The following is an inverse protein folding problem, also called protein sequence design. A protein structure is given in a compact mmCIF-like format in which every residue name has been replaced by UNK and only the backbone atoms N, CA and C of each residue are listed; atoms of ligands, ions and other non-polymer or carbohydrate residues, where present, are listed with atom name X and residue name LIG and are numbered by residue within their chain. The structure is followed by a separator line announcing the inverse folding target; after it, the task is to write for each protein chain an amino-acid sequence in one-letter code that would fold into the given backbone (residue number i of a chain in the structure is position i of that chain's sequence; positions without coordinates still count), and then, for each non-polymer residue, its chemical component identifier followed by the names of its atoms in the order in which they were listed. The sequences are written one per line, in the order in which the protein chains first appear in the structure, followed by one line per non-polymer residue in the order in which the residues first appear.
data_IF_886758043911
#
_entry.id   IF_886758043911
#
_cell.length_a   1.000
_cell.length_b   1.000
_cell.length_c   1.000
_cell.angle_alpha   90.00
_cell.angle_beta   90.00
_cell.angle_gamma   90.00
#
_symmetry.space_group_name_H-M   'P 1'
#
loop_
_entity.id
_entity.type
_entity.pdbx_description
1 polymer ?
#
# COMPACT_ATOMS: atom_id res chain seq x y z
N UNK A 1 3.82 2.38 20.52
CA UNK A 1 3.76 3.37 19.49
C UNK A 1 3.76 2.52 18.49
N UNK A 2 2.68 2.56 17.45
CA UNK A 2 3.15 1.55 16.27
C UNK A 2 3.78 2.30 15.12
N UNK A 3 5.04 1.50 15.13
CA UNK A 3 5.64 2.26 14.02
C UNK A 3 5.16 1.83 12.74
N UNK A 4 4.66 3.06 11.82
CA UNK A 4 4.81 2.46 10.47
C UNK A 4 5.90 1.97 9.43
N UNK A 5 5.96 0.86 9.07
CA UNK A 5 7.31 0.20 8.55
C UNK A 5 7.97 1.13 7.51
N UNK A 6 7.17 1.58 6.92
CA UNK A 6 7.46 2.34 6.09
C UNK A 6 7.98 3.65 6.84
N UNK A 7 7.40 4.25 8.02
CA UNK A 7 7.77 5.39 8.80
C UNK A 7 9.36 5.27 9.80
N UNK A 8 9.33 4.15 9.94
CA UNK A 8 10.89 3.83 11.08
C UNK A 8 11.75 4.48 10.59
N UNK A 9 13.04 5.17 11.52
CA UNK A 9 13.82 5.59 11.25
C UNK A 9 14.92 4.23 10.67
N UNK A 10 16.35 4.28 9.85
CA UNK A 10 16.59 3.32 9.62
C UNK A 10 18.09 3.82 10.57
N UNK A 11 18.04 2.82 11.76
CA UNK A 11 18.77 2.99 12.34
C UNK A 11 19.59 1.30 12.58
N UNK A 12 20.15 1.99 11.40
CA UNK A 12 21.54 1.49 10.49
C UNK A 12 22.86 1.69 11.23
N UNK A 13 23.64 1.55 12.10
CA UNK A 13 24.85 2.22 12.81
C UNK A 13 25.59 2.88 11.74
N UNK A 14 26.67 3.60 12.60
CA UNK A 14 27.66 4.18 12.23
C UNK A 14 28.64 2.94 11.55
N UNK A 15 28.84 3.46 10.00
CA UNK A 15 30.72 3.24 9.57
C UNK A 15 30.86 3.98 8.36
N UNK A 16 31.89 4.91 9.23
CA UNK A 16 32.61 6.05 8.62
C UNK A 16 32.99 5.34 7.56
N UNK A 17 33.25 5.49 5.96
CA UNK A 17 34.26 5.39 5.34
C UNK A 17 34.14 6.55 4.18
N UNK A 18 34.71 7.23 4.63
CA UNK A 18 35.44 8.70 3.38
C UNK A 18 34.56 8.69 1.72
N UNK A 19 34.09 9.89 1.63
CA UNK A 19 35.06 10.68 0.31
C UNK A 19 35.06 10.06 -0.86
N UNK A 20 33.59 10.23 -1.91
CA UNK A 20 34.16 10.05 -3.25
C UNK A 20 32.83 10.88 -4.00
N UNK A 21 32.55 12.22 -3.96
CA UNK A 21 32.19 12.95 -4.44
C UNK A 21 33.62 12.50 -5.87
N UNK A 22 33.28 12.21 -6.98
CA UNK A 22 33.79 12.70 -8.82
C UNK A 22 32.53 12.40 -9.64
N UNK A 23 32.23 13.65 -9.90
CA UNK A 23 31.69 13.99 -11.33
C UNK A 23 31.43 12.86 -12.35
N UNK A 24 30.53 13.61 -12.82
CA UNK A 24 29.53 13.47 -14.60
C UNK A 24 30.51 12.94 -15.54
N UNK A 25 29.91 12.17 -16.46
CA UNK A 25 30.75 11.59 -17.61
C UNK A 25 29.39 11.24 -18.37
N UNK A 26 29.04 12.23 -19.67
CA UNK A 26 28.19 12.21 -20.32
C UNK A 26 28.46 10.93 -21.44
N UNK A 27 28.19 10.00 -21.85
CA UNK A 27 28.79 9.38 -22.99
C UNK A 27 26.91 8.87 -24.04
N UNK A 28 26.90 9.41 -24.85
CA UNK A 28 26.10 9.86 -26.44
C UNK A 28 26.04 8.18 -26.97
N UNK A 29 24.66 7.64 -26.60
CA UNK A 29 24.54 6.30 -28.13
C UNK A 29 23.30 6.70 -27.82
N UNK A 30 22.23 7.05 -28.63
CA UNK A 30 20.97 6.74 -29.46
C UNK A 30 21.21 6.96 -30.60
N UNK A 31 20.14 6.42 -31.87
CA UNK A 31 19.67 5.41 -31.62
C UNK A 31 19.53 4.48 -32.51
N UNK A 32 18.80 3.48 -32.23
CA UNK A 32 18.53 2.38 -33.70
C UNK A 32 17.18 2.08 -33.43
N UNK A 33 16.26 2.49 -34.58
CA UNK A 33 15.10 2.66 -35.08
C UNK A 33 14.74 1.29 -35.37
N UNK A 34 13.91 0.86 -35.33
CA UNK A 34 12.66 -0.45 -36.45
C UNK A 34 11.30 -0.64 -35.64
N UNK A 35 10.64 -0.07 -36.93
CA UNK A 35 8.83 -0.18 -36.75
C UNK A 35 8.52 -1.55 -36.79
N UNK A 36 7.45 -2.26 -36.56
CA UNK A 36 6.34 -2.94 -37.45
C UNK A 36 4.96 -3.33 -36.63
N UNK A 37 4.23 -2.95 -37.12
CA UNK A 37 3.06 -3.65 -36.36
C UNK A 37 2.78 -4.96 -36.94
N UNK A 38 1.69 -5.67 -35.79
CA UNK A 38 0.43 -6.28 -36.85
C UNK A 38 0.07 -7.16 -35.04
N UNK A 39 -0.99 -7.49 -35.37
CA UNK A 39 -2.57 -7.74 -34.16
C UNK A 39 -1.92 -9.17 -34.29
N UNK A 40 -2.17 -9.87 -33.16
CA UNK A 40 -2.84 -11.29 -32.65
C UNK A 40 -3.71 -11.14 -31.70
N UNK A 41 -4.94 -11.44 -32.02
CA UNK A 41 -6.19 -11.26 -30.78
C UNK A 41 -5.57 -12.58 -30.30
N UNK A 42 -5.75 -12.51 -28.95
CA UNK A 42 -6.20 -13.79 -28.10
C UNK A 42 -7.44 -14.06 -27.66
N UNK A 43 -8.33 -14.67 -28.60
CA UNK A 43 -9.54 -15.58 -28.11
C UNK A 43 -9.30 -16.42 -26.36
N UNK A 44 -10.29 -14.96 -25.95
CA UNK A 44 -10.32 -16.21 -24.65
C UNK A 44 -11.78 -16.81 -24.43
N UNK A 45 -10.94 -18.45 -24.69
CA UNK A 45 -12.01 -19.58 -24.85
C UNK A 45 -12.45 -19.23 -23.48
N UNK A 46 -13.88 -19.50 -23.36
CA UNK A 46 -15.06 -19.25 -22.31
C UNK A 46 -14.96 -20.47 -21.78
N UNK A 47 -13.87 -21.04 -20.50
CA UNK A 47 -14.61 -22.76 -19.47
C UNK A 47 -15.93 -22.56 -19.08
N UNK A 48 -16.61 -23.57 -19.48
CA UNK A 48 -17.75 -23.65 -18.43
C UNK A 48 -17.78 -24.34 -17.65
N UNK A 49 -17.54 -24.09 -16.11
CA UNK A 49 -17.65 -25.39 -14.86
C UNK A 49 -16.53 -25.32 -14.40
N UNK A 50 -16.08 -23.81 -13.25
CA UNK A 50 -15.71 -25.04 -11.88
C UNK A 50 -16.12 -24.08 -10.61
N UNK A 51 -16.28 -24.71 -10.04
CA UNK A 51 -17.30 -24.57 -9.07
C UNK A 51 -17.30 -23.03 -7.99
N UNK A 52 -18.39 -22.27 -7.88
CA UNK A 52 -18.63 -20.97 -6.88
C UNK A 52 -17.88 -21.58 -5.54
N UNK A 53 -16.49 -21.06 -5.45
CA UNK A 53 -15.98 -21.02 -3.88
C UNK A 53 -16.85 -19.51 -3.53
N UNK A 54 -17.62 -19.37 -2.83
CA UNK A 54 -18.22 -17.93 -2.25
C UNK A 54 -16.68 -17.22 -1.99
N UNK A 55 -16.54 -16.60 -2.87
CA UNK A 55 -15.92 -15.58 -2.86
C UNK A 55 -17.12 -14.69 -2.41
N UNK A 56 -17.14 -13.89 -1.19
CA UNK A 56 -17.74 -12.75 -0.58
C UNK A 56 -18.11 -11.69 -1.69
N UNK A 57 -19.03 -11.80 -2.60
CA UNK A 57 -19.05 -10.41 -3.05
C UNK A 57 -19.54 -9.06 -2.19
N UNK A 58 -18.87 -8.41 -2.48
CA UNK A 58 -19.31 -7.05 -1.84
C UNK A 58 -20.89 -6.85 -2.21
N UNK A 59 -22.08 -7.13 -1.85
CA UNK A 59 -23.00 -6.64 -2.18
C UNK A 59 -23.05 -5.03 -1.28
N UNK A 60 -22.85 -3.93 -2.63
CA UNK A 60 -23.51 -2.58 -2.82
C UNK A 60 -24.38 -3.08 -2.35
N UNK A 61 -25.34 -2.73 -0.84
CA UNK A 61 -26.98 -2.94 -0.66
C UNK A 61 -27.49 -1.27 -1.16
N UNK A 62 -28.60 -0.80 -1.69
CA UNK A 62 -28.95 -0.24 -1.92
C UNK A 62 -29.50 0.19 -0.24
N UNK A 63 -28.88 1.02 0.52
CA UNK A 63 -29.30 1.88 1.90
C UNK A 63 -28.31 2.67 1.94
N UNK A 64 -28.52 3.31 2.99
CA UNK A 64 -27.53 3.91 4.34
C UNK A 64 -26.36 2.94 4.35
N UNK A 65 -25.29 3.84 3.79
CA UNK A 65 -23.67 3.26 3.99
C UNK A 65 -23.58 2.86 6.05
N UNK A 66 -23.04 1.61 5.89
CA UNK A 66 -22.80 1.05 6.87
C UNK A 66 -21.48 0.05 7.01
N UNK A 67 -20.38 0.28 7.85
CA UNK A 67 -19.28 -0.19 7.97
C UNK A 67 -19.85 -1.62 8.15
N UNK A 68 -19.13 -2.79 7.90
CA UNK A 68 -19.49 -4.65 8.12
C UNK A 68 -18.96 -4.03 9.89
N UNK A 69 -19.73 -5.56 10.25
CA UNK A 69 -19.84 -5.74 11.58
C UNK A 69 -18.14 -5.73 11.91
N UNK A 70 -17.51 -6.90 11.42
CA UNK A 70 -15.85 -7.01 11.48
C UNK A 70 -15.23 -5.89 11.54
N UNK A 71 -15.54 -4.93 11.13
CA UNK A 71 -14.45 -3.57 10.28
C UNK A 71 -13.42 -3.13 11.26
N UNK A 72 -14.08 -3.02 12.54
CA UNK A 72 -13.35 -3.00 13.86
C UNK A 72 -11.76 -3.71 14.55
N UNK A 73 -12.20 -4.79 14.27
CA UNK A 73 -11.81 -6.41 14.95
C UNK A 73 -10.67 -6.34 13.77
N UNK A 74 -10.96 -6.30 11.89
CA UNK A 74 -9.72 -6.40 10.81
C UNK A 74 -9.01 -4.86 10.94
N UNK A 75 -9.12 -4.26 11.36
CA UNK A 75 -8.29 -2.71 11.62
C UNK A 75 -7.25 -3.25 12.78
N UNK A 76 -8.03 -3.70 14.02
CA UNK A 76 -7.02 -3.93 15.47
C UNK A 76 -6.28 -5.09 14.71
N UNK A 77 -6.52 -5.99 14.36
CA UNK A 77 -5.80 -6.89 13.36
C UNK A 77 -4.56 -6.75 12.18
N UNK A 78 -4.95 -5.42 11.28
CA UNK A 78 -4.34 -5.28 11.01
C UNK A 78 -2.88 -4.09 11.23
N UNK A 79 -3.19 -3.44 12.43
CA UNK A 79 -2.27 -3.06 13.04
C UNK A 79 -1.52 -4.07 14.12
N UNK A 80 -2.00 -4.73 14.70
CA UNK A 80 -0.92 -6.11 15.13
C UNK A 80 0.27 -6.89 14.21
N UNK A 81 -0.61 -7.14 12.93
CA UNK A 81 0.43 -7.43 11.97
C UNK A 81 1.73 -6.09 11.36
N UNK A 82 1.21 -4.82 11.28
CA UNK A 82 2.03 -3.95 11.41
C UNK A 82 3.36 -3.91 12.34
N UNK A 83 2.43 -3.80 13.29
CA UNK A 83 3.49 -3.99 14.42
C UNK A 83 4.48 -5.02 14.62
N UNK A 84 3.76 -6.59 14.34
CA UNK A 84 5.13 -7.68 14.51
C UNK A 84 6.34 -7.49 13.19
N UNK A 85 5.51 -6.86 12.04
CA UNK A 85 6.43 -6.54 10.77
C UNK A 85 7.47 -5.60 11.13
N UNK A 86 6.84 -4.35 11.88
CA UNK A 86 7.59 -3.35 11.76
C UNK A 86 8.85 -3.95 13.60
N UNK A 87 8.92 -4.56 13.77
CA UNK A 87 9.81 -5.63 14.90
C UNK A 87 10.47 -6.15 13.91
N UNK A 88 10.25 -7.15 13.17
CA UNK A 88 11.00 -7.71 12.37
C UNK A 88 12.31 -6.92 11.39
N UNK A 89 11.82 -5.60 10.95
CA UNK A 89 12.43 -4.28 10.56
C UNK A 89 13.61 -3.86 11.09
N UNK A 90 12.92 -3.87 12.51
CA UNK A 90 13.94 -2.63 13.50
C UNK A 90 15.18 -3.58 13.92
N UNK A 91 14.94 -5.26 13.74
CA UNK A 91 15.99 -6.63 14.02
C UNK A 91 16.30 -6.84 12.98
N UNK A 92 16.26 -6.19 11.47
CA UNK A 92 17.11 -6.18 10.03
C UNK A 92 16.39 -7.69 9.47
N UNK A 93 15.69 -8.25 10.04
CA UNK A 93 15.11 -9.56 9.89
C UNK A 93 14.56 -9.51 8.20
N UNK A 94 14.04 -8.31 7.72
CA UNK A 94 13.38 -7.98 7.03
C UNK A 94 13.23 -6.45 6.97
N UNK A 95 13.86 -6.45 5.44
CA UNK A 95 13.06 -5.00 4.81
C UNK A 95 12.02 -4.19 4.50
N UNK A 96 12.48 -2.95 4.89
CA UNK A 96 11.08 -2.36 4.59
C UNK A 96 9.75 -2.30 3.46
N UNK A 97 10.52 -2.62 2.22
CA UNK A 97 9.56 -3.04 1.21
C UNK A 97 9.18 -4.24 1.28
N UNK A 98 9.71 -5.32 1.55
CA UNK A 98 9.37 -7.32 2.02
C UNK A 98 8.17 -6.98 3.27
N UNK A 99 8.29 -5.84 4.83
CA UNK A 99 7.07 -5.75 5.44
C UNK A 99 5.47 -5.24 4.92
N UNK A 100 6.02 -3.88 3.91
CA UNK A 100 4.35 -3.77 3.06
C UNK A 100 4.60 -4.25 2.53
N UNK A 101 4.88 -5.50 1.48
CA UNK A 101 4.23 -6.91 0.95
C UNK A 101 3.74 -7.30 1.54
N UNK A 102 4.43 -8.03 2.97
CA UNK A 102 3.61 -8.98 3.63
C UNK A 102 2.60 -8.35 4.36
N UNK A 103 2.11 -7.10 4.91
CA UNK A 103 0.75 -6.63 5.36
C UNK A 103 0.28 -5.93 3.95
N UNK A 104 0.52 -6.23 2.68
CA UNK A 104 -0.40 -6.11 1.52
C UNK A 104 -1.41 -7.63 1.57
N UNK A 105 -0.48 -8.85 1.62
CA UNK A 105 -1.07 -10.07 1.57
C UNK A 105 -1.99 -10.27 2.78
N UNK A 106 -1.47 -9.69 3.88
CA UNK A 106 -2.21 -10.11 4.92
C UNK A 106 -3.51 -9.07 4.72
N UNK A 107 -3.72 -7.91 4.55
CA UNK A 107 -4.77 -7.14 4.51
C UNK A 107 -5.51 -7.97 3.53
N UNK A 108 -5.40 -8.05 2.18
CA UNK A 108 -6.17 -8.49 0.82
C UNK A 108 -6.83 -9.89 1.66
N UNK A 109 -5.80 -11.07 2.78
CA UNK A 109 -6.88 -12.19 2.96
C UNK A 109 -8.03 -11.91 4.04
N UNK A 110 -7.28 -10.32 4.97
CA UNK A 110 -8.13 -10.42 5.87
C UNK A 110 -9.57 -9.77 5.57
N UNK A 111 -10.06 -8.70 4.76
CA UNK A 111 -10.77 -8.30 4.16
C UNK A 111 -11.25 -8.28 2.81
N UNK A 112 -10.28 -8.60 1.87
CA UNK A 112 -10.34 -8.65 0.15
C UNK A 112 -9.75 -7.76 -0.57
N UNK A 113 -9.80 -7.35 -1.51
CA UNK A 113 -9.65 -5.95 -2.56
C UNK A 113 -10.31 -5.18 -1.91
N UNK A 114 -10.30 -3.70 -1.87
CA UNK A 114 -10.88 -2.84 -1.41
C UNK A 114 -10.03 -1.55 -2.31
N UNK A 115 -10.83 -1.20 -3.27
CA UNK A 115 -10.45 0.60 -4.09
C UNK A 115 -9.69 1.48 -3.41
N UNK A 116 -9.97 2.18 -2.10
CA UNK A 116 -9.54 2.63 -1.39
C UNK A 116 -8.50 1.69 -0.42
N UNK A 117 -8.27 0.83 0.20
CA UNK A 117 -7.59 0.48 0.79
C UNK A 117 -6.05 0.09 -0.52
N UNK A 118 -6.49 -0.57 -1.52
CA UNK A 118 -5.52 -0.92 -2.51
C UNK A 118 -4.99 0.52 -2.67
N UNK A 119 -5.73 1.60 -3.00
CA UNK A 119 -5.05 2.58 -3.46
C UNK A 119 -3.95 3.61 -2.73
N UNK A 120 -4.78 3.38 -1.37
CA UNK A 120 -3.83 3.75 -0.45
C UNK A 120 -2.78 3.33 0.19
N UNK A 121 -2.03 2.14 -0.20
CA UNK A 121 -1.00 0.98 0.09
C UNK A 121 -0.27 0.78 -1.12
N UNK A 122 -1.02 1.39 -2.44
CA UNK A 122 -0.16 2.07 -3.45
C UNK A 122 1.01 2.77 -3.01
N UNK A 123 0.49 4.09 -2.35
CA UNK A 123 1.15 4.88 -1.65
C UNK A 123 1.91 4.99 -0.49
N UNK A 124 1.14 4.01 0.59
CA UNK A 124 2.15 3.42 1.54
C UNK A 124 3.33 2.51 0.75
N UNK A 125 3.62 1.93 0.23
CA UNK A 125 4.51 1.08 -0.82
C UNK A 125 5.56 1.88 -1.21
N UNK A 126 5.12 2.68 -2.15
CA UNK A 126 5.73 3.62 -2.65
C UNK A 126 6.95 4.18 -1.54
N UNK A 127 6.46 4.36 -0.08
CA UNK A 127 6.73 5.30 0.79
C UNK A 127 7.77 4.33 1.12
N UNK A 128 8.03 3.17 1.30
CA UNK A 128 7.90 2.68 1.98
C UNK A 128 9.50 2.25 0.94
N UNK A 129 9.53 2.11 -0.02
CA UNK A 129 10.46 1.96 -1.34
C UNK A 129 11.46 2.83 -1.19
N UNK A 130 10.60 4.49 -1.52
CA UNK A 130 11.64 5.52 -1.25
C UNK A 130 12.24 5.67 -0.11
N UNK A 131 11.77 5.52 1.21
CA UNK A 131 12.52 4.96 2.33
C UNK A 131 13.53 4.60 2.75
N UNK A 132 13.11 3.56 2.05
CA UNK A 132 14.64 1.94 2.31
C UNK A 132 15.44 2.34 1.22
N UNK A 133 15.51 3.09 0.11
CA UNK A 133 16.84 4.09 -0.41
C UNK A 133 17.24 4.98 0.04
N UNK A 134 16.86 5.44 1.00
CA UNK A 134 16.99 6.93 1.27
C UNK A 134 16.56 8.00 0.91
N UNK A 135 15.19 8.09 -0.04
CA UNK A 135 15.04 9.29 -1.01
C UNK A 135 13.80 10.26 -0.21
N UNK A 136 13.40 9.44 0.94
CA UNK A 136 12.55 10.20 1.51
C UNK A 136 12.67 9.58 3.20
N UNK A 137 12.48 10.53 4.17
CA UNK A 137 12.84 10.42 5.89
C UNK A 137 10.99 9.88 6.27
N UNK A 138 11.57 9.52 7.10
CA UNK A 138 10.02 8.78 8.00
C UNK A 138 8.78 10.57 7.76
N UNK A 139 9.05 11.70 8.16
CA UNK A 139 8.40 12.58 7.88
C UNK A 139 7.57 12.94 6.54
N UNK A 140 8.24 12.86 5.52
CA UNK A 140 7.97 12.91 4.19
C UNK A 140 6.92 11.73 3.73
N UNK A 141 7.55 10.74 4.63
CA UNK A 141 6.31 9.61 3.77
C UNK A 141 5.28 9.26 4.85
N UNK A 142 5.12 9.84 5.82
CA UNK A 142 4.09 10.32 6.57
C UNK A 142 3.03 11.51 5.77
N UNK A 143 3.59 12.17 5.53
CA UNK A 143 2.98 13.36 4.62
C UNK A 143 2.05 12.90 3.60
N UNK A 144 3.47 12.19 2.35
CA UNK A 144 2.67 11.66 1.70
C UNK A 144 1.56 10.51 1.91
N UNK A 145 1.43 9.44 3.47
CA UNK A 145 0.65 8.86 2.98
C UNK A 145 -0.79 9.81 3.62
N UNK A 146 -0.17 10.77 4.35
CA UNK A 146 -1.20 11.46 5.07
C UNK A 146 -2.63 12.28 4.17
N UNK A 147 -1.68 12.55 2.96
CA UNK A 147 -2.32 13.24 1.84
C UNK A 147 -3.20 12.68 1.12
N UNK A 148 -2.86 10.84 1.12
CA UNK A 148 -3.62 10.29 0.03
C UNK A 148 -4.80 10.09 1.02
N UNK A 149 -4.57 10.00 2.25
CA UNK A 149 -5.92 9.83 3.17
C UNK A 149 -6.66 10.89 3.28
N UNK A 150 -6.70 11.65 3.45
CA UNK A 150 -7.31 13.51 3.22
C UNK A 150 -7.52 13.31 1.99
N UNK A 151 -7.16 13.25 0.82
CA UNK A 151 -7.86 13.04 -0.32
C UNK A 151 -9.10 11.99 -0.44
N UNK A 152 -8.65 11.06 0.14
CA UNK A 152 -10.22 9.84 0.20
C UNK A 152 -11.10 10.64 1.24
N UNK A 153 -11.01 11.15 1.97
CA UNK A 153 -11.41 12.54 2.84
C UNK A 153 -12.85 12.93 2.19
N UNK A 154 -12.11 13.64 1.23
CA UNK A 154 -12.43 15.05 0.05
C UNK A 154 -14.05 14.14 -0.30
N UNK A 155 -13.07 12.52 -0.83
CA UNK A 155 -13.94 11.95 -2.15
C UNK A 155 -15.06 11.05 -1.65
N UNK A 156 -14.82 10.99 -0.01
CA UNK A 156 -15.77 9.48 0.31
C UNK A 156 -17.25 10.06 0.40
N UNK A 157 -17.64 11.18 0.91
CA UNK A 157 -19.13 11.83 0.75
C UNK A 157 -19.72 11.75 -0.58
N UNK A 158 -18.50 12.01 -1.52
CA UNK A 158 -19.32 11.66 -2.79
C UNK A 158 -19.37 10.16 -3.49
N UNK A 159 -18.62 9.59 -3.16
CA UNK A 159 -18.46 8.05 -3.79
C UNK A 159 -19.87 7.52 -3.45
N UNK A 160 -20.49 7.33 -4.05
CA UNK A 160 -21.56 5.73 -4.74
C UNK A 160 -21.22 4.84 -4.42
N UNK A 161 -20.44 3.75 -4.62
CA UNK A 161 -20.82 2.75 -4.03
C UNK A 161 -19.26 2.36 -3.56
N UNK A 162 -19.24 3.45 -2.00
CA UNK A 162 -18.36 2.80 -0.92
C UNK A 162 -18.67 1.37 -0.69
N UNK A 163 -17.05 1.13 -0.10
CA UNK A 163 -16.61 0.14 -0.02
C UNK A 163 -16.74 -0.27 1.51
N UNK A 164 -17.34 -1.63 1.80
CA UNK A 164 -18.33 -2.03 3.21
C UNK A 164 -16.94 -1.83 4.04
N UNK A 165 -15.81 -2.36 3.82
CA UNK A 165 -14.65 -2.39 4.57
C UNK A 165 -13.20 -1.89 4.54
N UNK A 166 -12.93 -0.74 4.66
CA UNK A 166 -11.66 0.03 4.11
C UNK A 166 -10.68 0.13 5.82
N UNK A 167 -10.71 -1.16 5.77
CA UNK A 167 -10.28 -1.27 7.38
C UNK A 167 -8.52 -0.64 7.23
N UNK A 168 -7.67 -0.80 6.18
CA UNK A 168 -6.57 -0.79 5.77
C UNK A 168 -6.52 0.86 5.60
N UNK A 169 -7.27 1.50 4.94
CA UNK A 169 -7.07 3.27 5.00
C UNK A 169 -7.23 3.45 6.57
N UNK A 170 -8.95 3.07 7.17
CA UNK A 170 -8.79 3.47 8.93
C UNK A 170 -7.81 3.23 9.83
N UNK A 171 -7.30 1.80 9.26
CA UNK A 171 -5.67 1.42 10.20
C UNK A 171 -4.80 3.05 10.12
N UNK A 172 -4.91 3.25 9.04
CA UNK A 172 -3.54 4.42 8.72
C UNK A 172 -4.47 5.63 9.01
N UNK A 173 -5.59 6.34 9.23
CA UNK A 173 -5.83 7.06 9.49
C UNK A 173 -6.52 7.46 10.80
N UNK A 174 -5.97 5.78 11.66
CA UNK A 174 -5.74 6.36 13.44
C UNK A 174 -4.18 6.53 13.53
N UNK A 175 -3.68 5.89 12.89
CA UNK A 175 -1.83 6.42 12.87
C UNK A 175 -1.72 7.79 12.53
N UNK A 176 -2.48 8.43 11.86
CA UNK A 176 -2.51 9.46 11.49
C UNK A 176 -2.84 10.45 11.81
N UNK A 177 -3.70 10.10 12.74
CA UNK A 177 -4.72 11.12 13.75
C UNK A 177 -5.91 11.57 13.06
N UNK A 178 -6.11 11.10 11.75
CA UNK A 178 -7.05 11.71 10.66
C UNK A 178 -8.43 11.39 11.40
N UNK A 179 -9.59 11.54 11.11
CA UNK A 179 -10.94 10.63 11.46
C UNK A 179 -10.82 9.21 9.98
N UNK A 180 -11.70 8.48 10.58
CA UNK A 180 -12.29 7.38 9.90
C UNK A 180 -13.13 7.62 8.77
N UNK A 181 -13.09 6.83 7.90
CA UNK A 181 -14.43 6.87 6.79
C UNK A 181 -15.28 6.16 7.09
N UNK A 182 -16.53 6.75 6.97
CA UNK A 182 -17.80 6.11 7.65
C UNK A 182 -19.01 6.24 6.61
#
# INVERSE_FOLDING_TARGET
MVFCAACAPAGGAHRNILQQRVDNAMKKYLPVLLACAALVGCETTVIPGMGKRPTPAVQSQPGTYRLAASHWADVAKIRDEATRLSDQVGQGKITKVQAAQQLNRFRIRLVGNNPVDDSVYDVYLRSAVDSQRGAINSSQSKQYIGNALKGWQTRWPHMQNKPANPAFANFLNELMGLPPLH
#
